data_IF_827814796321
#
_entry.id   IF_827814796321
#
_cell.length_a   1.000
_cell.length_b   1.000
_cell.length_c   1.000
_cell.angle_alpha   90.00
_cell.angle_beta   90.00
_cell.angle_gamma   90.00
#
_symmetry.space_group_name_H-M   'P 1'
#
loop_
_entity.id
_entity.type
_entity.pdbx_description
1 polymer ?
#
# COMPACT_ATOMS: atom_id res chain seq x y z
N UNK A 1 18.16 15.19 22.71
CA UNK A 1 19.53 15.19 24.16
C UNK A 1 19.37 17.19 24.55
N UNK A 2 20.16 17.86 25.40
CA UNK A 2 20.56 18.82 25.89
C UNK A 2 21.50 19.61 25.13
N UNK A 3 22.17 18.80 24.34
CA UNK A 3 23.46 19.70 23.28
C UNK A 3 22.16 20.23 22.18
N UNK A 4 21.39 18.87 21.47
CA UNK A 4 19.94 19.94 20.37
C UNK A 4 19.28 20.89 20.97
N UNK A 5 18.89 20.92 22.07
CA UNK A 5 18.49 22.09 22.76
C UNK A 5 19.17 23.54 22.85
N UNK A 6 20.70 23.22 23.13
CA UNK A 6 21.90 24.40 23.31
C UNK A 6 21.80 24.65 21.77
N UNK A 7 21.97 24.00 20.27
CA UNK A 7 22.21 24.30 18.96
C UNK A 7 20.31 24.77 18.69
N UNK A 8 20.08 24.73 18.84
CA UNK A 8 18.73 24.97 18.18
C UNK A 8 18.28 26.36 18.94
N UNK A 9 18.88 26.82 20.70
CA UNK A 9 18.59 28.06 21.34
C UNK A 9 19.58 28.76 20.22
N UNK A 10 20.67 28.34 19.85
CA UNK A 10 21.59 29.32 18.93
C UNK A 10 21.32 29.64 17.78
N UNK A 11 20.51 28.95 17.25
CA UNK A 11 19.72 29.50 15.63
C UNK A 11 18.79 30.01 16.35
N UNK A 12 17.96 30.04 17.08
CA UNK A 12 16.92 31.43 17.67
C UNK A 12 17.81 32.79 18.35
N UNK A 13 19.25 32.70 18.55
CA UNK A 13 19.90 33.48 18.74
C UNK A 13 20.51 34.47 17.47
N UNK A 14 20.78 33.51 16.90
CA UNK A 14 21.41 34.06 15.10
C UNK A 14 20.07 34.82 14.58
N UNK A 15 18.98 34.07 14.53
CA UNK A 15 17.48 34.82 14.21
C UNK A 15 17.22 36.01 14.87
N UNK A 16 17.72 35.99 16.60
CA UNK A 16 16.96 37.18 16.93
C UNK A 16 18.35 38.40 16.43
N UNK A 17 19.18 38.05 16.38
CA UNK A 17 20.55 39.53 15.95
C UNK A 17 20.15 39.68 14.64
N UNK A 18 19.73 38.80 13.54
CA UNK A 18 19.67 39.07 12.11
C UNK A 18 18.14 40.13 11.92
N UNK A 19 17.51 40.05 13.20
CA UNK A 19 16.12 40.88 12.88
C UNK A 19 15.70 41.84 14.12
N UNK A 20 16.63 41.92 14.84
CA UNK A 20 16.77 43.11 15.69
C UNK A 20 16.51 44.60 15.43
N UNK A 21 15.84 45.31 15.92
CA UNK A 21 15.58 46.79 15.49
C UNK A 21 15.91 47.35 17.00
N UNK A 22 16.80 48.24 17.14
CA UNK A 22 16.89 49.14 18.13
C UNK A 22 16.32 50.49 18.45
N UNK A 23 15.45 50.96 17.44
CA UNK A 23 14.54 51.76 17.76
C UNK A 23 13.21 51.70 17.82
N UNK A 24 13.05 49.81 18.15
CA UNK A 24 12.02 49.60 19.57
C UNK A 24 12.33 50.19 20.66
N UNK A 25 12.84 50.26 21.60
CA UNK A 25 13.12 50.61 22.67
C UNK A 25 12.54 49.95 23.67
N UNK A 26 13.34 48.49 23.16
CA UNK A 26 13.42 46.85 24.03
C UNK A 26 14.92 46.87 23.72
N UNK A 27 15.13 46.13 25.37
CA UNK A 27 16.48 45.51 25.79
C UNK A 27 16.85 44.31 24.48
N UNK A 28 17.67 44.11 23.55
CA UNK A 28 18.31 42.48 22.94
C UNK A 28 18.20 41.80 23.83
N UNK A 29 18.51 41.44 24.43
CA UNK A 29 18.54 40.26 25.73
C UNK A 29 16.93 40.16 25.83
N UNK A 30 15.68 40.79 26.24
CA UNK A 30 14.28 40.61 26.29
C UNK A 30 14.09 39.87 24.90
N UNK A 31 14.42 40.40 23.58
CA UNK A 31 13.72 40.23 22.54
C UNK A 31 14.34 38.61 22.00
N UNK A 32 15.71 38.51 22.28
CA UNK A 32 16.68 37.33 21.87
C UNK A 32 16.14 36.47 22.67
N UNK A 33 15.51 36.37 24.07
CA UNK A 33 15.15 35.29 24.90
C UNK A 33 13.65 34.70 24.50
N UNK A 34 12.80 35.65 23.75
CA UNK A 34 11.72 35.47 23.02
C UNK A 34 11.70 34.34 21.19
N UNK A 35 13.12 35.12 21.32
CA UNK A 35 13.15 34.02 19.92
C UNK A 35 14.16 32.76 20.09
N UNK A 36 14.78 32.76 21.10
CA UNK A 36 15.38 31.62 21.51
C UNK A 36 14.23 30.23 21.98
N UNK A 37 13.32 31.24 22.95
CA UNK A 37 12.38 30.41 23.19
C UNK A 37 11.34 29.97 22.03
N UNK A 38 11.00 30.44 20.93
CA UNK A 38 10.59 30.64 20.29
C UNK A 38 10.96 28.98 19.24
N UNK A 39 12.29 29.11 19.22
CA UNK A 39 12.64 27.88 18.22
C UNK A 39 12.93 27.43 18.98
N UNK A 40 12.95 26.40 20.41
CA UNK A 40 13.18 25.57 21.54
C UNK A 40 11.85 24.89 21.25
N UNK A 41 10.74 25.74 21.40
CA UNK A 41 9.31 25.24 21.47
C UNK A 41 8.83 24.86 20.36
N UNK A 42 9.07 25.47 18.90
CA UNK A 42 8.92 24.94 17.68
C UNK A 42 9.46 23.32 17.70
N UNK A 43 11.10 22.86 17.66
CA UNK A 43 11.74 21.74 17.95
C UNK A 43 10.82 21.04 18.48
N UNK A 44 10.48 21.14 19.34
CA UNK A 44 9.73 20.34 20.91
C UNK A 44 8.00 19.84 20.17
N UNK A 45 7.44 20.76 19.34
CA UNK A 45 6.29 20.57 18.83
C UNK A 45 6.76 19.61 17.73
N UNK A 46 7.45 19.62 16.71
CA UNK A 46 7.57 19.05 15.66
C UNK A 46 8.19 17.19 16.55
N UNK A 47 9.33 17.41 17.26
CA UNK A 47 9.59 16.28 17.91
C UNK A 47 8.29 15.38 18.55
N UNK A 48 7.50 16.48 19.20
CA UNK A 48 6.43 15.68 20.23
C UNK A 48 5.63 14.71 19.10
N UNK A 49 5.48 14.79 17.63
CA UNK A 49 4.90 13.67 16.90
C UNK A 49 5.61 12.55 16.13
N UNK A 50 6.60 12.45 16.90
CA UNK A 50 7.20 11.49 16.79
C UNK A 50 7.49 10.02 18.12
N UNK A 51 7.17 10.98 19.32
CA UNK A 51 6.96 10.08 20.56
C UNK A 51 6.02 9.01 20.71
N UNK A 52 5.40 8.68 19.91
CA UNK A 52 4.59 7.47 19.46
C UNK A 52 4.95 6.74 18.79
N UNK A 53 6.25 6.74 18.39
CA UNK A 53 6.84 5.56 18.01
C UNK A 53 7.99 5.17 18.92
N UNK A 54 7.54 3.67 18.60
CA UNK A 54 8.42 2.89 19.66
C UNK A 54 9.64 1.96 18.54
N UNK A 55 9.97 1.64 19.84
CA UNK A 55 11.59 0.72 19.13
C UNK A 55 11.34 -1.27 18.95
N UNK A 56 11.50 -1.25 17.40
CA UNK A 56 11.04 -2.62 17.15
C UNK A 56 11.87 -3.48 18.22
N UNK A 57 13.46 -2.90 18.31
CA UNK A 57 13.85 -3.97 19.50
C UNK A 57 13.92 -3.65 20.87
N UNK A 58 12.23 -2.86 21.26
CA UNK A 58 12.44 -2.46 22.73
C UNK A 58 12.12 -3.92 23.41
N UNK A 59 12.42 -4.49 24.45
CA UNK A 59 11.79 -5.64 25.29
C UNK A 59 10.08 -5.06 25.79
N UNK A 60 9.24 -6.15 24.84
CA UNK A 60 7.30 -6.07 25.70
C UNK A 60 7.72 -7.13 26.76
N UNK A 61 8.49 -7.41 26.97
CA UNK A 61 8.05 -8.61 28.01
C UNK A 61 9.75 -9.38 28.62
N UNK A 62 10.13 -9.72 29.79
CA UNK A 62 11.19 -10.51 30.51
C UNK A 62 10.76 -12.10 30.66
N UNK A 63 11.22 -12.81 30.52
CA UNK A 63 10.51 -13.59 31.35
C UNK A 63 11.61 -14.15 32.35
N UNK A 64 11.35 -14.95 33.55
CA UNK A 64 12.47 -15.41 34.40
C UNK A 64 13.35 -16.06 34.18
N UNK A 65 13.97 -16.00 33.34
CA UNK A 65 15.17 -16.20 32.91
C UNK A 65 16.66 -15.49 32.17
N UNK A 66 15.69 -14.00 32.31
CA UNK A 66 16.18 -12.81 31.61
C UNK A 66 16.21 -12.85 29.84
N UNK A 67 15.01 -13.63 28.85
CA UNK A 67 15.32 -13.82 27.82
C UNK A 67 14.32 -12.91 27.61
N UNK A 68 14.55 -11.68 26.49
CA UNK A 68 13.26 -10.36 26.50
C UNK A 68 12.94 -11.03 25.10
N UNK A 69 11.46 -11.03 24.93
CA UNK A 69 10.78 -10.69 23.86
C UNK A 69 10.51 -9.40 23.49
N UNK A 70 11.08 -9.40 21.92
CA UNK A 70 11.08 -8.05 21.20
C UNK A 70 9.93 -7.91 20.51
N UNK A 71 9.59 -6.52 20.56
CA UNK A 71 8.26 -5.92 19.24
C UNK A 71 8.92 -6.92 17.61
N UNK A 72 10.02 -6.99 17.53
CA UNK A 72 10.25 -7.29 16.33
C UNK A 72 9.98 -9.20 16.40
N UNK A 73 9.72 -10.07 17.17
CA UNK A 73 9.78 -10.71 17.84
C UNK A 73 8.09 -11.31 17.61
N UNK A 74 7.11 -10.11 17.45
CA UNK A 74 6.09 -10.53 17.48
C UNK A 74 5.54 -10.17 16.11
N UNK A 75 5.81 -9.08 15.50
CA UNK A 75 6.09 -8.54 14.20
C UNK A 75 6.03 -9.30 13.03
N UNK A 76 5.28 -10.37 12.90
CA UNK A 76 5.26 -10.97 11.97
C UNK A 76 4.58 -10.71 10.31
N UNK A 77 4.54 -10.71 8.98
CA UNK A 77 4.05 -10.98 7.95
C UNK A 77 2.47 -11.40 8.14
N UNK A 78 1.17 -11.23 7.69
CA UNK A 78 0.47 -11.99 7.56
C UNK A 78 1.22 -13.23 6.89
N UNK A 79 0.20 -14.44 7.42
CA UNK A 79 0.71 -15.86 7.14
C UNK A 79 0.07 -15.52 5.29
N UNK A 80 -0.71 -15.51 4.94
CA UNK A 80 -1.24 -15.80 3.71
C UNK A 80 -0.01 -14.81 2.61
N UNK A 81 1.15 -14.45 2.64
CA UNK A 81 1.38 -13.74 1.80
C UNK A 81 2.49 -15.13 1.05
N UNK A 82 2.50 -15.95 1.30
CA UNK A 82 3.19 -16.62 0.96
C UNK A 82 2.21 -17.80 0.44
N UNK A 83 1.10 -17.80 1.13
CA UNK A 83 -0.20 -18.85 0.49
C UNK A 83 -0.78 -17.68 -0.91
N UNK A 84 -0.67 -17.15 -1.01
CA UNK A 84 -1.59 -15.61 -1.98
C UNK A 84 -0.86 -16.36 -3.83
N UNK A 85 0.71 -16.40 -3.39
CA UNK A 85 1.12 -16.52 -5.06
C UNK A 85 1.03 -18.28 -5.00
N UNK A 86 0.98 -19.31 -4.03
CA UNK A 86 0.73 -20.70 -4.86
C UNK A 86 -0.67 -21.00 -5.06
N UNK A 87 -1.79 -20.25 -4.47
CA UNK A 87 -3.11 -20.30 -4.91
C UNK A 87 -3.32 -19.82 -6.20
N UNK A 88 -2.97 -18.05 -6.65
CA UNK A 88 -2.89 -18.01 -7.90
C UNK A 88 -2.57 -18.62 -8.85
N UNK A 89 -1.40 -19.61 -9.03
CA UNK A 89 -0.56 -20.57 -9.61
C UNK A 89 -1.67 -21.30 -10.11
N UNK A 90 -2.45 -22.27 -8.96
CA UNK A 90 -2.84 -23.70 -8.89
C UNK A 90 -4.32 -23.26 -9.48
N UNK A 91 -4.94 -22.24 -9.34
CA UNK A 91 -6.48 -21.58 -10.13
C UNK A 91 -5.86 -21.44 -11.48
N UNK A 92 -4.99 -20.89 -11.90
CA UNK A 92 -4.53 -20.54 -13.03
C UNK A 92 -4.93 -21.52 -14.20
N UNK A 93 -4.14 -22.86 -13.78
CA UNK A 93 -3.56 -24.12 -14.10
C UNK A 93 -5.24 -24.37 -14.16
N UNK A 94 -6.06 -24.14 -13.23
CA UNK A 94 -7.47 -24.99 -13.30
C UNK A 94 -8.21 -24.19 -14.23
N UNK A 95 -8.39 -22.67 -14.07
CA UNK A 95 -8.69 -21.94 -15.31
C UNK A 95 -8.33 -22.62 -16.44
N UNK A 96 -6.76 -22.64 -16.76
CA UNK A 96 -6.27 -22.27 -18.41
C UNK A 96 -6.95 -24.22 -18.96
N UNK A 97 -7.13 -24.92 -17.90
CA UNK A 97 -7.49 -26.21 -18.28
C UNK A 97 -8.98 -26.44 -18.64
N UNK A 98 -9.65 -25.49 -17.97
CA UNK A 98 -11.04 -25.70 -18.27
C UNK A 98 -11.62 -24.64 -19.57
N UNK A 99 -10.65 -23.85 -19.87
CA UNK A 99 -10.98 -22.94 -20.68
C UNK A 99 -10.56 -23.62 -22.33
N UNK A 100 -9.71 -24.91 -21.92
CA UNK A 100 -9.01 -25.53 -23.14
C UNK A 100 -10.07 -26.56 -23.44
N UNK A 101 -11.37 -26.96 -22.83
CA UNK A 101 -12.02 -27.66 -23.23
C UNK A 101 -13.22 -27.09 -23.32
N UNK A 102 -13.09 -25.92 -23.43
CA UNK A 102 -14.08 -25.21 -24.91
C UNK A 102 -14.25 -25.34 -26.06
N UNK A 103 -14.84 -25.09 -27.33
CA UNK A 103 -14.95 -25.25 -28.02
C UNK A 103 -14.32 -23.72 -29.07
N UNK A 104 -13.95 -24.02 -30.18
CA UNK A 104 -12.99 -22.53 -30.83
C UNK A 104 -13.36 -21.31 -30.86
N UNK A 105 -14.83 -21.47 -30.99
CA UNK A 105 -15.65 -20.88 -30.85
C UNK A 105 -15.98 -19.73 -29.70
N UNK A 106 -15.98 -20.68 -28.57
CA UNK A 106 -16.76 -20.31 -27.32
C UNK A 106 -15.22 -19.63 -26.31
N UNK A 107 -13.80 -20.86 -26.49
CA UNK A 107 -12.47 -19.95 -26.37
C UNK A 107 -12.15 -18.82 -26.85
N UNK A 108 -12.80 -18.33 -27.94
CA UNK A 108 -11.93 -16.88 -29.00
C UNK A 108 -13.26 -15.86 -28.30
N UNK A 109 -14.06 -16.25 -27.78
CA UNK A 109 -15.42 -15.20 -27.06
C UNK A 109 -14.82 -14.77 -25.51
N UNK A 110 -14.26 -15.89 -25.00
CA UNK A 110 -13.67 -15.71 -23.46
C UNK A 110 -12.57 -15.04 -23.84
N UNK A 111 -11.50 -14.87 -24.67
CA UNK A 111 -10.47 -14.45 -24.80
C UNK A 111 -10.60 -13.04 -25.10
N UNK A 112 -11.86 -13.05 -26.26
CA UNK A 112 -11.86 -11.59 -26.11
C UNK A 112 -12.52 -11.07 -24.94
N UNK A 113 -13.17 -11.34 -24.23
CA UNK A 113 -13.90 -10.71 -23.37
C UNK A 113 -13.63 -10.01 -22.30
N UNK A 114 -12.32 -11.08 -21.60
CA UNK A 114 -11.58 -11.36 -20.57
C UNK A 114 -9.93 -11.32 -20.44
N UNK A 115 -9.84 -10.26 -22.02
CA UNK A 115 -8.40 -10.06 -22.37
C UNK A 115 -7.22 -11.52 -22.48
N UNK A 116 -8.03 -12.78 -21.97
CA UNK A 116 -6.86 -13.91 -21.58
C UNK A 116 -5.85 -14.16 -22.84
N UNK A 117 -5.50 -13.48 -23.93
CA UNK A 117 -4.89 -13.79 -25.33
C UNK A 117 -3.83 -12.75 -25.17
N UNK A 118 -4.12 -11.62 -25.30
CA UNK A 118 -3.29 -10.37 -25.33
C UNK A 118 -2.02 -10.31 -24.39
N UNK A 119 -0.90 -9.59 -24.75
CA UNK A 119 0.12 -9.04 -24.31
C UNK A 119 -0.44 -7.88 -23.51
N UNK A 120 -1.22 -7.21 -24.31
CA UNK A 120 -2.14 -6.12 -23.08
C UNK A 120 -2.91 -6.09 -22.13
N UNK A 121 -3.57 -7.23 -22.45
CA UNK A 121 -4.86 -7.76 -21.56
C UNK A 121 -5.95 -7.12 -21.72
N UNK A 122 -6.10 -6.19 -22.89
CA UNK A 122 -7.41 -5.58 -23.26
C UNK A 122 -8.72 -6.61 -22.88
N UNK A 123 -10.00 -6.28 -22.28
CA UNK A 123 -11.12 -6.68 -22.25
C UNK A 123 -11.77 -5.96 -23.69
N UNK A 124 -12.56 -6.38 -24.07
CA UNK A 124 -13.69 -6.08 -25.16
C UNK A 124 -15.02 -6.36 -24.14
N UNK A 125 -16.21 -5.58 -24.46
CA UNK A 125 -17.23 -5.67 -24.53
C UNK A 125 -18.37 -6.29 -24.93
N UNK A 126 -19.17 -7.15 -24.71
CA UNK A 126 -19.89 -7.85 -25.13
C UNK A 126 -20.59 -7.23 -26.39
N UNK A 127 -20.72 -6.09 -26.52
CA UNK A 127 -20.97 -4.92 -28.04
C UNK A 127 -20.19 -5.29 -28.94
N UNK A 128 -18.75 -4.77 -28.49
CA UNK A 128 -17.50 -4.98 -29.11
C UNK A 128 -17.08 -6.42 -29.93
N UNK A 129 -17.30 -7.36 -28.97
CA UNK A 129 -17.18 -8.96 -29.48
C UNK A 129 -18.69 -9.03 -30.41
N UNK A 130 -19.48 -8.62 -29.86
CA UNK A 130 -20.69 -9.05 -31.11
C UNK A 130 -20.29 -8.35 -32.72
N UNK A 131 -20.04 -7.59 -32.72
CA UNK A 131 -19.66 -6.09 -33.79
C UNK A 131 -18.12 -6.92 -34.47
N UNK A 132 -17.10 -7.43 -33.73
CA UNK A 132 -15.94 -8.00 -34.12
C UNK A 132 -16.14 -9.30 -34.31
N UNK A 133 -17.50 -10.41 -34.00
CA UNK A 133 -18.03 -11.89 -34.44
C UNK A 133 -19.19 -11.78 -35.57
N UNK A 134 -19.73 -10.04 -35.81
CA UNK A 134 -20.53 -10.36 -36.89
C UNK A 134 -21.94 -10.62 -36.19
N UNK A 135 -22.07 -11.02 -34.73
CA UNK A 135 -23.40 -11.88 -34.33
C UNK A 135 -23.93 -10.66 -33.54
N UNK A 136 -25.19 -10.88 -33.04
CA UNK A 136 -26.17 -9.79 -31.96
C UNK A 136 -25.31 -9.81 -30.37
N UNK A 137 -25.00 -8.51 -29.97
CA UNK A 137 -24.68 -8.30 -28.46
C UNK A 137 -25.54 -9.61 -27.73
N UNK A 138 -26.98 -9.68 -27.73
CA UNK A 138 -27.93 -10.84 -27.56
C UNK A 138 -27.23 -12.09 -27.32
N UNK A 139 -26.96 -12.22 -28.76
CA UNK A 139 -26.76 -14.11 -28.92
C UNK A 139 -24.93 -13.79 -28.15
N UNK A 140 -24.55 -12.82 -28.36
CA UNK A 140 -23.07 -13.28 -27.14
C UNK A 140 -23.44 -13.52 -25.48
N UNK A 141 -24.11 -12.37 -25.41
CA UNK A 141 -24.77 -12.37 -23.81
C UNK A 141 -25.46 -13.91 -23.51
N UNK A 142 -26.23 -14.54 -24.12
CA UNK A 142 -26.54 -15.86 -23.81
C UNK A 142 -25.16 -16.66 -24.13
N UNK A 143 -24.66 -16.46 -24.91
CA UNK A 143 -23.56 -17.74 -25.09
C UNK A 143 -22.32 -17.10 -23.89
N UNK A 144 -21.82 -16.35 -23.57
CA UNK A 144 -21.38 -15.89 -22.39
C UNK A 144 -21.60 -16.37 -21.07
N UNK A 145 -23.16 -16.64 -20.68
CA UNK A 145 -23.98 -16.98 -19.79
C UNK A 145 -23.89 -18.82 -19.63
N UNK A 146 -23.92 -19.35 -21.10
CA UNK A 146 -23.54 -20.52 -21.12
C UNK A 146 -22.14 -21.20 -20.70
N UNK A 147 -21.20 -20.35 -21.18
CA UNK A 147 -19.96 -20.58 -21.11
C UNK A 147 -19.31 -20.58 -19.77
N UNK A 148 -19.75 -19.44 -18.92
CA UNK A 148 -19.56 -19.22 -17.82
C UNK A 148 -20.17 -20.45 -16.40
N UNK A 149 -20.96 -21.27 -17.26
CA UNK A 149 -22.15 -22.36 -16.40
C UNK A 149 -20.78 -23.29 -16.41
N UNK A 150 -20.35 -23.50 -18.01
CA UNK A 150 -19.42 -24.51 -18.16
C UNK A 150 -17.83 -24.45 -17.48
N UNK A 151 -17.54 -22.95 -17.71
CA UNK A 151 -16.40 -23.38 -16.92
C UNK A 151 -16.41 -23.43 -15.37
N UNK A 152 -17.74 -23.30 -14.71
CA UNK A 152 -17.50 -23.59 -13.09
C UNK A 152 -17.90 -24.26 -12.71
N UNK A 153 -18.58 -25.77 -14.10
CA UNK A 153 -18.44 -27.44 -13.85
C UNK A 153 -17.31 -27.42 -13.74
N UNK A 154 -16.79 -27.10 -14.90
CA UNK A 154 -15.31 -27.81 -15.27
C UNK A 154 -14.40 -27.59 -13.92
N UNK A 155 -14.22 -26.03 -13.69
CA UNK A 155 -13.06 -26.05 -12.10
C UNK A 155 -14.17 -26.94 -11.04
N UNK A 156 -14.93 -26.92 -10.55
CA UNK A 156 -15.88 -28.09 -9.82
C UNK A 156 -15.42 -29.17 -10.14
N UNK A 157 -15.34 -29.85 -10.80
CA UNK A 157 -14.89 -31.08 -10.98
C UNK A 157 -13.36 -31.49 -10.85
N UNK A 158 -12.49 -30.37 -10.62
CA UNK A 158 -10.91 -30.31 -10.64
C UNK A 158 -10.53 -30.15 -9.05
N UNK A 159 -11.44 -29.22 -8.39
CA UNK A 159 -11.61 -29.42 -6.94
C UNK A 159 -11.74 -31.07 -6.42
#
# INVERSE_FOLDING_TARGET
>A
GVEDLISIGTIGLIKAINTFNPEKNIKLATYASRCIENEILMYLRRSSKTKAEVSIDEPLNVDWDGNELLLSDILGTDDDVIYRGLEDETERQLLKSAIESLSPREKTIVELRYGLKNTEGEEMTQKEVADRLGISQSYISRLEKKIMKRLKKEIVRFE
#
